data_IF_689285818717
#
_entry.id   IF_689285818717
#
_cell.length_a   1.000
_cell.length_b   1.000
_cell.length_c   1.000
_cell.angle_alpha   90.00
_cell.angle_beta   90.00
_cell.angle_gamma   90.00
#
_symmetry.space_group_name_H-M   'P 1'
#
loop_
_entity.id
_entity.type
_entity.pdbx_description
1 polymer ?
#
# COMPACT_ATOMS: atom_id res chain seq x y z
N UNK A 1 -6.63 2.35 24.92
CA UNK A 1 -6.18 0.79 24.17
C UNK A 1 -4.53 0.59 24.56
N UNK A 2 -4.28 -0.56 25.08
CA UNK A 2 -2.95 -1.00 25.29
C UNK A 2 -2.05 -1.27 23.77
N UNK A 3 -0.92 -1.30 23.89
CA UNK A 3 -0.45 -1.41 22.82
C UNK A 3 -0.03 -2.86 22.56
N UNK A 4 -0.77 -4.13 23.47
CA UNK A 4 -0.38 -4.84 23.27
C UNK A 4 -2.25 -5.59 22.32
N UNK A 5 -3.05 -5.22 22.76
CA UNK A 5 -4.66 -4.87 21.96
C UNK A 5 -4.39 -4.43 20.84
N UNK A 6 -3.55 -3.32 20.57
CA UNK A 6 -3.46 -2.34 19.42
C UNK A 6 -2.67 -3.94 18.05
N UNK A 7 -1.71 -4.17 19.04
CA UNK A 7 -0.73 -5.32 17.79
C UNK A 7 -1.90 -6.41 17.78
N UNK A 8 -2.70 -6.97 18.77
CA UNK A 8 -3.05 -8.11 18.36
C UNK A 8 -4.24 -7.84 17.40
N UNK A 9 -4.85 -6.49 17.22
CA UNK A 9 -6.21 -6.24 16.20
C UNK A 9 -5.69 -5.44 15.30
N UNK A 10 -4.61 -4.77 14.81
CA UNK A 10 -4.11 -4.45 13.84
C UNK A 10 -2.75 -5.13 13.14
N UNK A 11 -2.29 -5.55 13.94
CA UNK A 11 -0.95 -6.26 13.49
C UNK A 11 -0.62 -6.52 11.85
N UNK A 12 -1.98 -7.76 11.14
CA UNK A 12 -2.45 -7.90 9.91
C UNK A 12 -2.51 -6.91 9.30
N UNK A 13 -3.06 -5.67 9.44
CA UNK A 13 -3.65 -4.72 8.02
C UNK A 13 -2.35 -4.22 8.04
N UNK A 14 -1.30 -3.68 9.04
CA UNK A 14 -0.64 -2.78 9.08
C UNK A 14 0.82 -3.82 8.33
N UNK A 15 1.09 -5.12 8.56
CA UNK A 15 1.46 -5.87 7.55
C UNK A 15 1.07 -5.98 5.96
N UNK A 16 0.01 -6.12 5.79
CA UNK A 16 -0.81 -6.32 4.38
C UNK A 16 -0.52 -5.12 4.26
N UNK A 17 -0.67 -3.48 4.72
CA UNK A 17 -0.64 -2.62 3.73
C UNK A 17 0.71 -2.11 3.32
N UNK A 18 1.74 -2.52 4.17
CA UNK A 18 3.43 -2.36 3.82
C UNK A 18 3.60 -3.85 2.99
N UNK A 19 3.76 -4.61 3.35
CA UNK A 19 3.35 -5.66 1.71
C UNK A 19 2.92 -5.56 0.62
N UNK A 20 1.80 -4.90 0.29
CA UNK A 20 1.51 -4.41 -1.02
C UNK A 20 2.01 -3.05 -1.53
N UNK A 21 2.37 -2.30 -0.52
CA UNK A 21 3.54 -1.09 -0.99
C UNK A 21 4.84 -1.75 -1.38
N UNK A 22 5.76 -2.55 -0.35
CA UNK A 22 6.75 -2.64 -1.14
C UNK A 22 6.90 -4.55 -1.76
N UNK A 23 6.40 -5.33 -1.94
CA UNK A 23 6.42 -6.62 -2.43
C UNK A 23 6.93 -7.43 -1.31
N UNK A 24 7.60 -6.74 -0.53
CA UNK A 24 9.20 -7.55 0.17
C UNK A 24 8.53 -7.66 1.96
N UNK A 25 8.67 -9.05 1.68
CA UNK A 25 8.04 -9.48 3.10
C UNK A 25 9.28 -9.16 4.14
N UNK A 26 10.56 -9.11 4.17
CA UNK A 26 11.46 -8.62 5.02
C UNK A 26 11.02 -7.34 5.40
N UNK A 27 11.27 -6.47 4.73
CA UNK A 27 10.49 -5.21 4.95
C UNK A 27 9.32 -4.49 5.55
N UNK A 28 8.30 -5.82 5.18
CA UNK A 28 6.68 -5.27 5.28
C UNK A 28 6.91 -6.07 7.33
N UNK A 29 7.71 -7.02 7.25
CA UNK A 29 7.77 -7.32 8.94
C UNK A 29 8.62 -6.67 9.81
N UNK A 30 9.47 -5.96 8.80
CA UNK A 30 10.57 -4.72 9.79
C UNK A 30 9.69 -3.81 10.14
N UNK A 31 9.16 -3.18 9.58
CA UNK A 31 8.14 -1.98 9.62
C UNK A 31 7.34 -2.04 10.22
N UNK A 32 6.59 -3.47 10.31
CA UNK A 32 5.31 -4.00 11.10
C UNK A 32 5.92 -3.44 12.42
N UNK A 33 6.90 -4.29 12.69
CA UNK A 33 7.68 -4.20 13.80
C UNK A 33 8.09 -2.84 14.41
N UNK A 34 8.81 -2.12 13.56
CA UNK A 34 9.04 -0.82 14.23
C UNK A 34 7.63 -0.05 14.53
N UNK A 35 6.84 0.05 13.65
CA UNK A 35 5.38 0.61 14.01
C UNK A 35 4.57 0.66 15.21
N UNK A 36 4.82 -1.12 15.81
CA UNK A 36 4.54 -1.61 17.04
C UNK A 36 5.05 -1.07 18.41
N UNK A 37 6.49 -1.44 17.97
CA UNK A 37 7.93 -0.72 18.66
C UNK A 37 7.56 0.97 19.12
N UNK A 38 7.38 1.51 18.18
CA UNK A 38 7.29 3.52 17.93
C UNK A 38 5.97 3.44 19.45
N UNK A 39 4.51 2.77 18.95
CA UNK A 39 3.73 2.66 20.17
C UNK A 39 4.23 1.94 21.32
N UNK A 40 4.53 1.48 21.88
CA UNK A 40 5.03 0.56 23.05
C UNK A 40 6.58 1.85 23.88
N UNK A 41 7.34 2.46 22.69
CA UNK A 41 8.19 3.25 23.06
C UNK A 41 7.56 4.08 23.60
N UNK A 42 6.51 5.34 23.27
CA UNK A 42 5.91 6.66 23.23
C UNK A 42 4.44 6.12 23.09
N UNK A 43 3.80 5.47 23.94
CA UNK A 43 2.08 5.70 23.95
C UNK A 43 1.32 7.04 24.12
N UNK A 44 1.86 7.82 24.66
CA UNK A 44 1.40 9.15 25.21
C UNK A 44 1.62 10.10 23.67
N UNK A 45 2.49 9.64 22.94
CA UNK A 45 2.16 10.59 21.45
C UNK A 45 0.91 10.02 20.71
N UNK A 46 0.19 8.69 21.35
CA UNK A 46 -0.97 8.78 20.36
C UNK A 46 -2.13 9.85 21.34
N UNK A 47 -2.66 10.24 20.39
CA UNK A 47 -3.45 10.96 20.98
C UNK A 47 -5.29 10.73 20.11
N UNK A 48 -6.15 10.46 21.14
CA UNK A 48 -7.73 9.77 20.18
C UNK A 48 -8.14 10.99 19.89
N UNK A 49 -8.18 11.90 20.09
CA UNK A 49 -8.70 13.11 19.51
C UNK A 49 -8.53 13.39 18.13
N UNK A 50 -7.28 13.07 17.24
CA UNK A 50 -6.70 13.45 16.24
C UNK A 50 -7.16 12.12 15.26
N UNK A 51 -7.49 11.62 15.76
CA UNK A 51 -7.97 10.09 14.79
C UNK A 51 -8.09 8.77 15.91
N UNK A 52 -8.10 7.64 14.89
CA UNK A 52 -8.17 6.15 15.20
C UNK A 52 -7.33 6.02 15.47
N UNK A 53 -6.91 4.71 16.39
CA UNK A 53 -5.79 3.95 16.38
C UNK A 53 -4.98 3.34 14.92
N UNK A 54 -5.99 2.70 13.77
CA UNK A 54 -5.79 2.66 12.82
C UNK A 54 -4.94 3.59 12.33
N UNK A 55 -5.82 4.59 12.02
CA UNK A 55 -5.26 5.60 11.65
C UNK A 55 -3.68 6.04 11.68
N UNK A 56 -3.33 5.85 13.36
CA UNK A 56 -2.03 6.45 13.32
C UNK A 56 -1.41 5.75 13.11
N UNK A 57 -1.49 3.80 12.95
CA UNK A 57 -0.47 2.85 12.97
C UNK A 57 -0.15 2.80 11.51
N UNK A 58 -1.44 3.36 10.54
CA UNK A 58 -1.62 3.30 8.92
C UNK A 58 -0.36 4.74 8.85
N UNK A 59 -0.18 6.16 9.49
CA UNK A 59 0.57 7.04 9.51
C UNK A 59 1.77 6.92 9.66
N UNK A 60 2.51 6.44 10.89
CA UNK A 60 3.25 5.48 11.10
C UNK A 60 4.07 4.24 10.16
N UNK A 61 3.60 3.57 9.50
CA UNK A 61 3.75 2.57 8.96
C UNK A 61 4.38 3.31 7.37
N UNK A 62 3.23 4.25 7.02
CA UNK A 62 3.53 5.01 5.78
C UNK A 62 4.69 6.01 5.59
N UNK A 63 5.22 6.77 7.17
CA UNK A 63 6.32 7.37 6.94
C UNK A 63 7.74 5.97 6.45
N UNK A 64 7.54 5.06 7.69
CA UNK A 64 8.36 4.25 7.12
C UNK A 64 8.96 3.49 6.19
N UNK A 65 7.00 3.54 5.51
CA UNK A 65 7.85 2.67 4.07
C UNK A 65 8.17 4.04 3.24
N UNK A 66 8.16 5.08 3.46
CA UNK A 66 8.08 5.87 2.48
C UNK A 66 9.53 6.42 2.85
N UNK A 67 10.33 6.22 3.94
CA UNK A 67 11.87 6.56 3.78
C UNK A 67 12.45 5.25 3.49
N UNK A 68 12.06 4.08 3.69
CA UNK A 68 12.54 2.73 2.93
C UNK A 68 12.81 3.04 1.51
N UNK A 69 11.74 3.38 0.81
CA UNK A 69 11.35 3.68 -0.68
C UNK A 69 12.55 4.85 -1.19
N UNK A 70 12.67 5.85 0.01
CA UNK A 70 13.79 6.93 -0.69
C UNK A 70 15.43 6.23 -0.31
N UNK A 71 15.45 5.52 0.74
CA UNK A 71 16.87 5.19 0.70
C UNK A 71 17.54 4.20 -0.14
N UNK A 72 16.05 3.22 -0.73
CA UNK A 72 16.32 2.49 -1.87
C UNK A 72 16.90 3.75 -2.99
N UNK A 73 16.02 4.47 -3.31
CA UNK A 73 16.34 4.82 -4.39
C UNK A 73 17.58 5.78 -4.57
N UNK A 74 18.12 5.79 -3.31
CA UNK A 74 19.47 6.33 -3.72
C UNK A 74 20.31 5.52 -3.57
N UNK A 75 20.30 4.57 -3.57
CA UNK A 75 21.32 2.95 -3.55
C UNK A 75 21.47 2.50 -5.27
N UNK A 76 20.62 2.73 -6.12
CA UNK A 76 20.30 2.27 -6.98
C UNK A 76 20.46 3.65 -8.12
N UNK A 77 21.74 3.09 -9.29
CA UNK A 77 21.83 4.40 -9.91
C UNK A 77 20.49 4.48 -11.07
N UNK A 78 20.77 6.53 -11.10
CA UNK A 78 19.30 6.51 -11.54
C UNK A 78 18.99 6.33 -12.98
N UNK A 79 19.66 5.41 -13.84
CA UNK A 79 19.87 4.44 -14.87
C UNK A 79 18.87 3.79 -15.13
N UNK A 80 17.47 3.26 -14.85
CA UNK A 80 16.95 2.16 -15.27
C UNK A 80 15.52 2.19 -15.24
N UNK A 81 14.68 1.34 -16.42
CA UNK A 81 13.22 1.64 -16.00
C UNK A 81 13.18 1.32 -14.87
N UNK A 82 12.10 1.29 -14.32
CA UNK A 82 11.65 0.38 -13.17
C UNK A 82 10.69 -0.79 -13.36
N UNK A 83 11.91 -1.95 -14.41
CA UNK A 83 11.54 -3.15 -14.11
C UNK A 83 11.32 -3.68 -12.49
N UNK A 84 10.38 -3.38 -12.53
CA UNK A 84 9.88 -3.88 -11.23
C UNK A 84 8.83 -5.23 -11.63
N UNK A 85 9.07 -5.76 -12.62
CA UNK A 85 8.67 -7.48 -12.80
C UNK A 85 9.20 -8.19 -12.60
N UNK A 86 9.05 -9.17 -11.75
CA UNK A 86 8.96 -10.07 -11.25
C UNK A 86 7.69 -10.82 -11.19
N UNK A 87 7.04 -11.15 -12.22
CA UNK A 87 5.65 -11.70 -12.83
C UNK A 87 6.55 -13.23 -12.59
N UNK A 88 5.74 -13.59 -11.10
CA UNK A 88 6.02 -15.02 -10.91
C UNK A 88 4.81 -16.14 -11.52
N UNK A 89 5.54 -16.68 -12.74
CA UNK A 89 4.75 -17.59 -14.22
C UNK A 89 3.77 -18.36 -13.49
N UNK A 90 3.44 -18.61 -12.42
CA UNK A 90 2.52 -19.47 -11.79
C UNK A 90 1.49 -19.36 -12.01
N UNK A 91 0.98 -19.88 -12.96
CA UNK A 91 -0.46 -19.95 -13.66
C UNK A 91 -1.71 -19.73 -13.29
N UNK A 92 -2.28 -20.30 -11.79
CA UNK A 92 -3.70 -20.19 -11.45
C UNK A 92 -3.96 -18.68 -11.01
N UNK A 93 -3.14 -18.52 -10.54
CA UNK A 93 -3.15 -16.88 -9.83
C UNK A 93 -2.54 -16.15 -11.14
N UNK A 94 -2.93 -15.91 -11.97
CA UNK A 94 -2.73 -15.29 -12.93
C UNK A 94 -3.40 -14.08 -13.39
N UNK A 95 -4.57 -14.06 -12.34
CA UNK A 95 -5.37 -12.69 -12.33
C UNK A 95 -5.01 -12.02 -11.27
N UNK A 96 -4.65 -12.82 -10.40
CA UNK A 96 -4.69 -12.14 -9.09
C UNK A 96 -3.37 -11.25 -8.49
N UNK A 97 -2.37 -12.29 -9.50
CA UNK A 97 -0.58 -11.92 -9.74
C UNK A 97 -0.80 -10.63 -10.59
N UNK A 98 -1.89 -11.04 -11.90
CA UNK A 98 -1.87 -9.96 -12.75
C UNK A 98 -2.32 -8.52 -12.14
N UNK A 99 -3.34 -8.11 -11.42
CA UNK A 99 -3.57 -6.92 -10.50
C UNK A 99 -2.40 -6.29 -9.23
N UNK A 100 -1.64 -7.87 -8.65
CA UNK A 100 -0.77 -7.44 -8.00
C UNK A 100 0.45 -6.74 -8.72
N UNK A 101 0.67 -7.01 -9.56
CA UNK A 101 1.62 -5.99 -10.41
C UNK A 101 1.65 -4.92 -11.37
N UNK A 102 0.29 -5.04 -11.18
CA UNK A 102 -0.68 -3.53 -12.11
C UNK A 102 -0.05 -2.69 -10.78
N UNK A 103 -1.03 -3.48 -9.68
CA UNK A 103 -0.59 -2.32 -8.46
C UNK A 103 0.38 -1.83 -7.78
N UNK A 104 1.26 -2.88 -7.91
CA UNK A 104 2.78 -2.31 -7.19
C UNK A 104 3.62 -1.51 -8.57
N UNK A 105 2.86 -1.22 -10.15
CA UNK A 105 3.69 -0.39 -10.93
C UNK A 105 3.10 1.14 -10.69
N UNK A 106 2.33 1.27 -10.19
CA UNK A 106 1.54 2.49 -10.25
C UNK A 106 2.56 3.38 -9.51
N UNK A 107 2.96 4.73 -9.63
CA UNK A 107 3.56 5.81 -9.08
C UNK A 107 3.26 5.45 -7.38
N UNK A 108 4.41 5.91 -6.48
CA UNK A 108 4.10 5.10 -5.05
C UNK A 108 2.65 6.02 -4.43
N UNK A 109 2.43 7.80 -4.80
CA UNK A 109 1.10 8.36 -4.21
C UNK A 109 0.13 7.98 -4.85
N UNK A 110 0.23 7.43 -5.86
CA UNK A 110 -1.18 6.95 -6.84
C UNK A 110 -1.50 5.78 -5.81
N UNK A 111 0.08 4.36 -5.91
CA UNK A 111 -0.19 2.77 -5.14
C UNK A 111 -1.03 3.13 -3.73
N UNK A 112 -0.33 4.10 -2.82
CA UNK A 112 -0.52 4.09 -1.16
C UNK A 112 -2.48 4.40 -0.74
N UNK A 113 -2.57 5.66 -2.04
CA UNK A 113 -3.90 5.92 -2.09
C UNK A 113 -4.85 4.52 -2.25
N UNK A 114 -4.66 3.92 -3.27
CA UNK A 114 -5.18 2.79 -3.96
C UNK A 114 -5.61 1.63 -2.67
N UNK A 115 -4.42 1.44 -2.26
CA UNK A 115 -3.89 0.50 -1.11
C UNK A 115 -4.95 0.79 0.11
N UNK A 116 -4.73 1.81 0.61
CA UNK A 116 -5.63 2.17 1.79
C UNK A 116 -6.98 2.29 1.65
N UNK A 117 -7.71 2.94 0.33
CA UNK A 117 -9.13 2.43 0.04
C UNK A 117 -9.32 1.33 -0.27
N UNK A 118 -9.00 0.34 -1.10
CA UNK A 118 -9.42 -1.12 -1.73
C UNK A 118 -9.18 -2.12 -0.94
N UNK A 119 -8.10 -2.16 -0.35
CA UNK A 119 -7.64 -2.98 0.46
C UNK A 119 -8.01 -2.81 1.79
N UNK A 120 -7.50 -1.48 2.81
CA UNK A 120 -7.55 -1.30 3.91
C UNK A 120 -8.93 -0.78 4.17
N UNK A 121 -10.13 -0.51 3.12
CA UNK A 121 -11.01 0.07 3.81
C UNK A 121 -11.22 1.18 4.61
N UNK A 122 -10.06 2.57 3.98
CA UNK A 122 -9.90 3.29 5.05
C UNK A 122 -11.09 4.38 4.14
N UNK A 123 -11.47 5.48 4.59
CA UNK A 123 -11.68 6.89 4.22
C UNK A 123 -11.34 7.67 3.76
N UNK A 124 -11.86 8.23 3.01
CA UNK A 124 -10.94 9.31 1.80
C UNK A 124 -10.34 10.45 2.94
N UNK A 125 -11.22 10.83 4.12
CA UNK A 125 -11.13 11.74 5.39
C UNK A 125 -9.68 11.20 5.58
N UNK A 126 -9.71 9.90 6.53
CA UNK A 126 -8.67 9.14 7.10
C UNK A 126 -7.60 8.99 6.31
N UNK A 127 -7.53 8.51 4.54
CA UNK A 127 -6.47 8.69 3.97
C UNK A 127 -5.57 9.86 3.79
N UNK A 128 -6.74 11.22 3.44
CA UNK A 128 -5.80 12.34 3.67
C UNK A 128 -5.12 12.47 4.94
N UNK A 129 -5.57 12.17 5.75
CA UNK A 129 -4.93 12.44 7.25
C UNK A 129 -3.56 11.54 7.60
N UNK A 130 -3.59 10.23 6.88
CA UNK A 130 -2.85 9.40 6.82
C UNK A 130 -1.09 10.11 5.83
N UNK A 131 -1.71 10.42 4.62
CA UNK A 131 -0.57 10.47 3.61
C UNK A 131 -0.64 12.09 3.94
N UNK A 132 -0.75 13.30 4.32
CA UNK A 132 -0.65 14.54 5.27
C UNK A 132 -1.02 15.35 3.63
N UNK A 133 -2.45 15.51 3.06
CA UNK A 133 -2.85 15.79 2.06
C UNK A 133 -4.41 16.00 2.20
N UNK A 134 -4.60 17.19 0.99
CA UNK A 134 -6.07 17.22 0.86
C UNK A 134 -7.02 16.15 0.74
N UNK A 135 -8.37 16.10 0.66
CA UNK A 135 -9.45 15.05 0.60
C UNK A 135 -9.09 14.96 -1.49
N UNK A 136 -9.45 16.22 -1.64
CA UNK A 136 -9.17 16.81 -3.48
C UNK A 136 -8.34 16.05 -3.70
N UNK A 137 -6.94 16.14 -3.32
CA UNK A 137 -5.88 15.60 -4.12
C UNK A 137 -5.95 14.15 -3.97
N UNK A 138 -6.40 13.64 -2.45
CA UNK A 138 -6.62 12.20 -2.61
C UNK A 138 -7.23 11.53 -3.61
N UNK A 139 -8.38 12.06 -3.86
CA UNK A 139 -9.56 11.52 -5.24
C UNK A 139 -8.98 11.16 -6.66
N UNK A 140 -7.95 12.92 -6.75
CA UNK A 140 -7.39 12.85 -7.78
C UNK A 140 -6.37 11.95 -7.99
N UNK A 141 -5.42 11.04 -6.92
CA UNK A 141 -4.90 10.05 -6.84
C UNK A 141 -5.62 8.73 -7.02
N UNK A 142 -6.43 8.80 -6.46
CA UNK A 142 -7.47 7.32 -6.61
C UNK A 142 -7.88 7.31 -7.96
N UNK A 143 -8.33 8.32 -8.72
CA UNK A 143 -9.28 8.76 -10.20
C UNK A 143 -7.92 8.04 -11.13
N UNK A 144 -6.74 8.46 -10.72
CA UNK A 144 -5.41 8.18 -11.39
C UNK A 144 -5.38 7.10 -11.46
N UNK A 145 -5.06 6.13 -9.94
CA UNK A 145 -4.93 5.08 -10.15
C UNK A 145 -5.55 3.86 -10.97
N UNK A 146 -6.97 4.29 -10.76
CA UNK A 146 -8.04 3.45 -11.47
C UNK A 146 -7.42 3.52 -12.69
N UNK A 147 -7.47 4.68 -13.26
CA UNK A 147 -7.67 4.96 -15.22
C UNK A 147 -6.13 4.10 -15.52
N UNK A 148 -5.16 3.97 -14.81
CA UNK A 148 -3.93 3.74 -14.74
C UNK A 148 -3.67 1.95 -14.72
N UNK A 149 -4.92 1.30 -14.30
CA UNK A 149 -5.01 0.28 -13.40
C UNK A 149 -5.88 -0.19 -15.04
N UNK A 150 -7.14 0.13 -15.33
CA UNK A 150 -7.86 -0.13 -16.76
C UNK A 150 -7.04 -0.21 -17.80
N UNK A 151 -6.15 0.95 -17.96
CA UNK A 151 -5.25 0.84 -19.02
C UNK A 151 -4.50 -1.01 -18.97
N UNK A 152 -4.11 -1.19 -17.92
CA UNK A 152 -2.78 -2.03 -17.48
C UNK A 152 -4.11 -3.06 -17.87
N UNK A 153 -4.77 -3.38 -17.10
CA UNK A 153 -5.67 -4.34 -17.28
C UNK A 153 -6.59 -4.99 -18.63
N UNK A 154 -6.35 -3.86 -19.30
CA UNK A 154 -7.42 -4.01 -20.42
C UNK A 154 -6.94 -5.09 -21.87
N UNK A 155 -5.72 -5.45 -21.52
CA UNK A 155 -5.11 -6.70 -22.76
C UNK A 155 -5.65 -8.00 -21.66
N UNK A 156 -5.68 -8.11 -20.75
CA UNK A 156 -6.84 -9.17 -19.78
C UNK A 156 -8.00 -9.52 -19.52
N UNK A 157 -8.51 -8.44 -20.55
CA UNK A 157 -10.45 -8.37 -20.68
C UNK A 157 -10.56 -8.84 -22.06
N UNK A 158 -9.33 -8.46 -22.72
CA UNK A 158 -9.68 -8.76 -23.98
C UNK A 158 -9.56 -10.64 -24.12
N UNK A 159 -8.65 -10.78 -23.65
CA UNK A 159 -8.41 -12.65 -23.44
C UNK A 159 -9.30 -12.94 -22.92
N UNK A 160 -10.35 -12.62 -21.39
CA UNK A 160 -11.27 -12.95 -21.39
C UNK A 160 -12.83 -13.12 -22.24
N UNK A 161 -12.55 -12.28 -22.67
CA UNK A 161 -13.70 -12.01 -23.56
C UNK A 161 -13.71 -13.18 -24.90
N UNK A 162 -12.16 -13.42 -25.44
CA UNK A 162 -11.84 -14.20 -26.08
C UNK A 162 -12.13 -15.65 -26.05
N UNK A 163 -12.15 -15.96 -25.22
CA UNK A 163 -12.33 -17.26 -24.14
C UNK A 163 -13.92 -17.70 -23.92
N UNK A 164 -14.51 -16.46 -24.18
CA UNK A 164 -16.09 -16.59 -23.48
C UNK A 164 -17.14 -17.05 -24.96
N UNK A 165 -16.71 -17.00 -25.92
CA UNK A 165 -17.45 -17.22 -26.88
C UNK A 165 -17.32 -18.61 -27.41
N UNK A 166 -18.27 -19.48 -26.69
CA UNK A 166 -18.60 -20.92 -27.37
C UNK A 166 -20.06 -21.01 -27.03
#
# INVERSE_FOLDING_TARGET
MTPEKAFDQYHQAVYGFVYRLTRRPDIAEDITQDCFLALVRAPQRYDPSRGSMRVYLFSIARNLALKQYRDDRAEQPMDGPEELLTTDPRGSLEMSSAVAAAVASLPHLQQEALILFEYEGVTLEEIAQIVGAEIGTVKARLHRARERLRRILAVYRKVGNAHGTI
#
